data_IF_856219474161
#
_entry.id   IF_856219474161
#
_cell.length_a   1.000
_cell.length_b   1.000
_cell.length_c   1.000
_cell.angle_alpha   90.00
_cell.angle_beta   90.00
_cell.angle_gamma   90.00
#
_symmetry.space_group_name_H-M   'P 1'
#
loop_
_entity.id
_entity.type
_entity.pdbx_description
1 polymer ?
#
# COMPACT_ATOMS: atom_id res chain seq x y z
N UNK A 1 -17.55 -6.20 -1.41
CA UNK A 1 -18.55 -5.18 -1.13
C UNK A 1 -19.24 -4.31 0.42
N UNK A 2 -19.27 -3.39 0.06
CA UNK A 2 -19.49 -2.43 0.69
C UNK A 2 -20.94 -3.00 1.66
N UNK A 3 -20.66 -2.46 2.94
CA UNK A 3 -22.16 -2.78 3.91
C UNK A 3 -23.35 -1.21 3.35
N UNK A 4 -24.45 -1.72 3.58
CA UNK A 4 -25.78 -0.95 3.17
C UNK A 4 -25.57 0.28 3.88
N UNK A 5 -24.72 0.70 4.83
CA UNK A 5 -24.56 1.92 5.81
C UNK A 5 -23.02 1.71 6.02
N UNK A 6 -21.93 2.07 5.27
CA UNK A 6 -20.40 2.06 5.49
C UNK A 6 -19.89 3.55 6.34
N UNK A 7 -19.54 2.96 7.27
CA UNK A 7 -18.50 3.94 8.14
C UNK A 7 -17.91 4.80 7.44
N UNK A 8 -18.45 6.21 7.57
CA UNK A 8 -17.89 7.14 6.39
C UNK A 8 -16.61 7.62 7.09
N UNK A 9 -16.95 8.14 8.55
CA UNK A 9 -16.02 8.41 9.35
C UNK A 9 -14.28 7.69 9.38
N UNK A 10 -14.76 5.86 9.58
CA UNK A 10 -13.50 5.15 9.31
C UNK A 10 -13.09 5.14 7.95
N UNK A 11 -13.60 4.91 6.81
CA UNK A 11 -13.00 5.08 5.75
C UNK A 11 -11.92 6.69 5.55
N UNK A 12 -12.64 7.67 5.69
CA UNK A 12 -11.73 9.02 5.95
C UNK A 12 -10.31 8.73 7.01
N UNK A 13 -10.85 7.89 7.73
CA UNK A 13 -9.36 8.20 8.90
C UNK A 13 -8.46 7.06 8.13
N UNK A 14 -8.66 5.92 7.90
CA UNK A 14 -7.71 4.96 6.74
C UNK A 14 -7.39 5.96 5.76
N UNK A 15 -7.92 6.45 4.84
CA UNK A 15 -7.75 7.48 3.44
C UNK A 15 -6.93 8.42 4.07
N UNK A 16 -6.97 9.13 5.12
CA UNK A 16 -5.93 10.14 6.32
C UNK A 16 -4.60 9.60 5.93
N UNK A 17 -4.73 7.72 7.00
CA UNK A 17 -3.79 7.61 7.48
C UNK A 17 -2.51 7.06 5.93
N UNK A 18 -3.48 6.41 5.48
CA UNK A 18 -2.48 6.17 3.72
C UNK A 18 -1.77 7.23 2.86
N UNK A 19 -2.63 8.23 3.34
CA UNK A 19 -1.89 9.86 2.80
C UNK A 19 -0.60 10.26 3.61
N UNK A 20 -1.19 10.27 4.28
CA UNK A 20 0.22 10.62 5.55
C UNK A 20 1.59 9.64 5.38
N UNK A 21 1.35 8.54 5.58
CA UNK A 21 2.09 7.19 5.21
C UNK A 21 3.11 7.38 3.78
N UNK A 22 2.42 7.51 2.53
CA UNK A 22 2.89 7.73 1.46
C UNK A 22 3.56 8.77 1.48
N UNK A 23 3.04 10.49 1.86
CA UNK A 23 3.81 11.34 1.69
C UNK A 23 5.24 11.67 1.86
N UNK A 24 5.93 12.01 0.98
CA UNK A 24 7.41 11.70 1.20
C UNK A 24 7.81 13.03 3.00
N UNK A 25 6.81 13.81 3.16
CA UNK A 25 7.22 14.99 4.36
C UNK A 25 6.09 15.18 4.77
N UNK A 26 5.60 16.16 5.63
CA UNK A 26 4.72 16.34 6.83
C UNK A 26 3.76 17.24 5.71
N UNK A 27 2.24 16.94 5.96
CA UNK A 27 1.15 17.75 5.51
C UNK A 27 -0.01 18.36 6.08
N UNK A 28 -0.13 19.65 5.47
CA UNK A 28 -0.95 20.46 6.50
C UNK A 28 -2.46 20.46 6.23
N UNK A 29 -3.32 20.74 7.39
CA UNK A 29 -4.73 20.36 7.40
C UNK A 29 -5.33 20.93 6.00
N UNK A 30 -5.39 21.73 5.32
CA UNK A 30 -6.01 22.27 3.83
C UNK A 30 -5.62 21.53 2.79
N UNK A 31 -4.76 20.80 3.15
CA UNK A 31 -3.67 20.22 1.92
C UNK A 31 -4.76 18.49 2.18
N UNK A 32 -4.53 18.51 2.85
CA UNK A 32 -5.56 16.96 3.42
C UNK A 32 -7.10 17.31 3.46
N UNK A 33 -7.42 18.04 3.33
CA UNK A 33 -8.97 18.09 3.21
C UNK A 33 -9.13 18.42 1.88
N UNK A 34 -8.32 19.02 0.83
CA UNK A 34 -8.57 18.91 -0.52
C UNK A 34 -8.34 17.92 -1.06
N UNK A 35 -7.07 16.48 -0.60
CA UNK A 35 -6.69 15.31 -1.25
C UNK A 35 -7.90 14.19 -0.49
N UNK A 36 -8.69 14.56 0.29
CA UNK A 36 -9.77 13.85 0.63
C UNK A 36 -11.13 13.85 0.72
N UNK A 37 -11.32 15.43 -0.43
CA UNK A 37 -12.47 16.23 -0.46
C UNK A 37 -14.06 16.03 0.16
N UNK A 38 -13.21 16.53 1.33
CA UNK A 38 -13.54 16.88 2.78
C UNK A 38 -13.73 18.95 3.48
N UNK A 39 -14.30 19.52 4.35
CA UNK A 39 -14.29 20.55 4.97
C UNK A 39 -12.72 20.63 5.62
N UNK A 40 -12.56 21.77 5.82
CA UNK A 40 -11.11 21.97 6.80
C UNK A 40 -11.53 21.53 7.77
N UNK A 41 -12.81 21.84 8.78
CA UNK A 41 -12.57 21.62 9.81
C UNK A 41 -13.08 20.30 10.06
N UNK A 42 -13.40 19.46 8.92
CA UNK A 42 -13.57 17.75 9.75
C UNK A 42 -12.43 17.33 9.68
N UNK A 43 -11.53 18.15 8.21
CA UNK A 43 -10.01 17.17 8.18
C UNK A 43 -9.22 17.79 9.24
N UNK A 44 -9.10 19.14 10.17
CA UNK A 44 -8.93 19.33 11.92
C UNK A 44 -8.91 18.15 12.81
N UNK A 45 -10.60 18.03 12.47
CA UNK A 45 -10.90 16.87 13.94
C UNK A 45 -10.26 15.91 13.69
N UNK A 46 -10.06 15.41 12.55
CA UNK A 46 -10.20 13.93 11.98
C UNK A 46 -8.69 13.77 12.48
N UNK A 47 -7.76 14.61 12.03
CA UNK A 47 -6.35 14.52 12.44
C UNK A 47 -6.00 15.00 14.07
N UNK A 48 -6.89 15.34 14.42
CA UNK A 48 -6.58 15.78 15.99
C UNK A 48 -6.88 14.35 16.55
N UNK A 49 -8.04 13.34 16.57
CA UNK A 49 -8.63 12.52 16.65
C UNK A 49 -7.26 11.50 16.45
N UNK A 50 -6.84 11.18 15.53
CA UNK A 50 -5.70 10.69 15.08
C UNK A 50 -4.29 11.21 15.54
N UNK A 51 -4.11 11.94 15.58
CA UNK A 51 -2.92 12.35 16.91
C UNK A 51 -3.32 12.21 18.45
N UNK A 52 -4.06 12.35 18.58
CA UNK A 52 -4.53 11.74 19.88
C UNK A 52 -4.43 10.20 20.06
N UNK A 53 -4.77 9.63 19.10
CA UNK A 53 -4.62 8.03 19.40
C UNK A 53 -3.37 7.72 18.67
N UNK A 54 -2.05 8.67 18.73
CA UNK A 54 -0.61 8.33 17.99
C UNK A 54 -0.54 7.79 17.08
N UNK A 55 -1.62 8.03 15.83
CA UNK A 55 -2.02 7.46 14.63
C UNK A 55 -0.89 8.51 13.66
N UNK A 56 -1.12 9.83 13.90
CA UNK A 56 -0.60 11.16 13.21
C UNK A 56 0.17 11.75 14.91
N UNK A 57 1.06 12.48 13.92
CA UNK A 57 1.78 13.47 15.10
C UNK A 57 2.01 14.70 14.56
N UNK A 58 1.86 16.01 15.06
CA UNK A 58 1.99 17.32 14.77
C UNK A 58 3.25 17.92 14.81
N UNK A 59 3.47 18.15 13.89
CA UNK A 59 5.17 19.05 13.97
C UNK A 59 5.00 20.86 14.58
N UNK A 60 6.08 21.63 15.10
CA UNK A 60 5.88 22.92 14.78
C UNK A 60 5.64 23.66 14.11
N UNK A 61 5.27 23.57 13.18
CA UNK A 61 4.58 23.87 12.03
C UNK A 61 3.30 23.36 11.64
N UNK A 62 2.71 23.41 12.62
CA UNK A 62 1.14 22.43 12.32
C UNK A 62 1.07 21.18 11.09
N UNK A 63 1.88 20.91 10.57
CA UNK A 63 1.78 19.91 9.94
C UNK A 63 2.10 18.34 10.46
N UNK A 64 1.54 17.51 9.53
CA UNK A 64 0.90 16.52 9.67
C UNK A 64 1.25 15.15 9.66
N UNK A 65 2.36 14.46 9.82
CA UNK A 65 3.33 13.30 9.39
C UNK A 65 2.58 11.66 10.32
N UNK A 66 3.35 10.41 10.06
CA UNK A 66 2.77 9.42 10.54
C UNK A 66 3.45 9.72 12.30
N UNK A 67 2.27 8.96 13.14
CA UNK A 67 2.97 8.84 14.25
C UNK A 67 3.07 7.38 14.65
N UNK A 68 3.95 7.26 15.99
CA UNK A 68 4.85 6.33 16.54
C UNK A 68 3.85 4.32 16.13
N UNK A 69 2.41 5.13 16.86
CA UNK A 69 1.22 4.02 16.50
C UNK A 69 0.72 3.19 15.06
N UNK A 70 0.78 3.93 14.17
CA UNK A 70 1.53 3.35 13.21
C UNK A 70 2.21 2.53 12.85
N UNK A 71 3.36 2.39 13.31
CA UNK A 71 4.32 1.78 13.61
C UNK A 71 4.28 0.54 14.58
N UNK A 72 3.55 0.83 15.51
CA UNK A 72 3.49 -0.44 16.36
C UNK A 72 2.77 -1.52 16.34
N UNK A 73 1.34 -0.74 15.34
CA UNK A 73 0.34 -1.52 14.96
C UNK A 73 0.73 -2.28 13.62
N UNK A 74 2.01 -1.97 12.61
CA UNK A 74 2.14 -2.39 11.35
C UNK A 74 3.06 -3.59 12.20
N UNK A 75 4.12 -3.40 13.19
CA UNK A 75 4.78 -4.25 13.81
C UNK A 75 4.14 -5.71 14.42
N UNK A 76 2.72 -5.29 14.72
CA UNK A 76 1.98 -6.33 15.17
C UNK A 76 1.38 -7.01 14.67
N UNK A 77 0.80 -6.79 13.55
CA UNK A 77 -0.02 -7.22 12.47
C UNK A 77 1.03 -7.69 11.46
N UNK A 78 2.14 -7.49 11.33
CA UNK A 78 3.25 -8.54 10.17
C UNK A 78 3.52 -9.70 11.77
N UNK A 79 3.84 -9.58 12.94
CA UNK A 79 4.25 -10.47 14.07
C UNK A 79 2.94 -11.51 13.96
N UNK A 80 1.93 -11.17 14.28
CA UNK A 80 0.66 -11.76 14.59
C UNK A 80 0.21 -12.70 13.30
N UNK A 81 0.40 -12.28 11.97
CA UNK A 81 0.53 -12.92 10.81
C UNK A 81 0.86 -13.89 10.19
N UNK A 82 2.61 -14.00 11.06
CA UNK A 82 3.70 -15.00 10.31
C UNK A 82 4.06 -14.54 9.11
N UNK A 83 3.49 -13.74 8.66
CA UNK A 83 3.81 -13.32 6.74
C UNK A 83 5.39 -12.97 6.89
N UNK A 84 6.34 -12.42 7.53
CA UNK A 84 7.33 -11.96 7.16
C UNK A 84 8.49 -13.09 8.20
N UNK A 85 8.22 -14.26 9.03
CA UNK A 85 9.04 -15.02 9.34
C UNK A 85 8.76 -16.28 8.76
N UNK A 86 7.77 -16.47 8.26
CA UNK A 86 7.39 -17.83 6.88
C UNK A 86 7.91 -17.76 5.89
N UNK A 87 7.90 -16.56 5.32
CA UNK A 87 8.47 -15.85 4.05
C UNK A 87 10.49 -15.95 3.69
N UNK A 88 10.51 -15.08 5.14
CA UNK A 88 12.06 -15.25 4.69
C UNK A 88 13.20 -16.05 4.31
N UNK A 89 12.71 -17.31 4.99
CA UNK A 89 13.66 -18.45 4.91
C UNK A 89 13.88 -18.83 3.34
N UNK A 90 12.59 -19.76 2.80
CA UNK A 90 12.44 -19.85 1.51
C UNK A 90 12.54 -18.80 0.70
N UNK A 91 12.56 -17.37 0.72
CA UNK A 91 13.45 -16.25 0.22
C UNK A 91 14.87 -16.08 -0.10
N UNK A 92 15.38 -16.38 1.10
CA UNK A 92 16.63 -16.67 1.02
C UNK A 92 17.19 -17.85 0.59
N UNK A 93 16.66 -18.49 1.16
CA UNK A 93 17.29 -19.49 0.41
C UNK A 93 17.27 -19.99 -1.15
N UNK A 94 16.12 -19.13 -1.78
CA UNK A 94 15.77 -19.21 -3.61
C UNK A 94 16.75 -17.95 -3.71
N UNK A 95 17.09 -16.64 -3.65
CA UNK A 95 18.32 -15.86 -3.82
C UNK A 95 19.60 -16.07 -3.52
N UNK A 96 20.15 -16.97 -2.48
CA UNK A 96 21.38 -17.96 -2.78
C UNK A 96 21.16 -18.60 -3.81
N UNK A 97 20.44 -19.30 -4.30
CA UNK A 97 20.33 -19.91 -5.06
C UNK A 97 20.23 -19.65 -6.61
N UNK A 98 19.48 -18.42 -7.00
CA UNK A 98 19.09 -17.69 -7.95
C UNK A 98 20.54 -16.69 -8.80
N UNK A 99 20.44 -16.20 -6.83
CA UNK A 99 21.23 -15.04 -7.29
C UNK A 99 20.55 -13.79 -8.26
N UNK A 100 19.56 -13.98 -8.17
CA UNK A 100 18.90 -12.26 -8.76
C UNK A 100 17.73 -11.92 -7.67
N UNK A 101 17.30 -11.18 -7.89
CA UNK A 101 16.60 -10.12 -7.25
C UNK A 101 15.30 -11.32 -6.71
N UNK A 102 14.78 -11.32 -4.86
CA UNK A 102 13.91 -12.28 -4.82
C UNK A 102 13.14 -11.34 -3.94
N UNK A 103 11.95 -10.99 -4.47
CA UNK A 103 10.97 -9.83 -4.00
C UNK A 103 9.60 -10.60 -3.63
N UNK A 104 9.20 -10.01 -2.03
CA UNK A 104 7.88 -10.12 -1.50
C UNK A 104 7.04 -9.42 -0.98
N UNK A 105 6.05 -9.43 -1.96
CA UNK A 105 4.90 -8.30 -1.75
C UNK A 105 3.55 -8.32 -1.43
N UNK A 106 2.51 -7.85 -1.50
CA UNK A 106 1.08 -7.91 -1.72
C UNK A 106 0.23 -6.92 -2.32
N UNK A 107 -0.97 -7.95 -2.92
CA UNK A 107 -1.50 -6.51 -3.62
C UNK A 107 -2.68 -5.89 -2.85
N UNK A 108 -2.50 -4.79 -2.97
CA UNK A 108 -3.65 -3.69 -2.19
C UNK A 108 -3.89 -2.72 -3.14
N UNK A 109 -4.92 -2.13 -3.18
CA UNK A 109 -5.92 -1.37 -4.56
C UNK A 109 -5.22 -2.19 -5.51
N UNK A 110 -4.94 -1.40 -6.19
CA UNK A 110 -4.06 -1.67 -7.78
C UNK A 110 -2.20 -1.53 -7.44
N UNK A 111 -1.82 -1.96 -6.45
CA UNK A 111 -0.46 -1.56 -6.55
C UNK A 111 0.10 -2.99 -5.42
N UNK A 112 1.08 -3.13 -6.27
CA UNK A 112 2.27 -4.27 -5.21
C UNK A 112 2.67 -3.63 -4.10
N UNK A 113 2.83 -3.73 -2.54
CA UNK A 113 3.56 -3.04 -1.72
C UNK A 113 4.83 -4.53 -1.61
N UNK A 114 5.27 -3.58 -1.79
CA UNK A 114 6.99 -4.63 -1.34
C UNK A 114 6.88 -4.50 0.30
N UNK A 115 7.08 -6.14 0.95
CA UNK A 115 7.41 -6.12 2.30
C UNK A 115 9.16 -6.74 2.50
N UNK A 116 9.36 -7.16 1.01
CA UNK A 116 10.47 -7.81 1.30
C UNK A 116 11.32 -7.60 0.03
N UNK A 117 12.58 -7.09 -0.55
CA UNK A 117 13.11 -6.60 -1.97
C UNK A 117 14.51 -6.82 -1.61
N UNK A 118 15.15 -7.60 -2.43
CA UNK A 118 16.57 -8.51 -1.37
C UNK A 118 16.91 -8.53 -3.11
N UNK A 119 18.26 -7.66 -3.80
CA UNK A 119 19.38 -7.80 -4.67
C UNK A 119 20.42 -8.24 -4.08
N UNK A 120 21.13 -8.61 -5.05
CA UNK A 120 22.24 -9.64 -5.22
C UNK A 120 22.78 -8.13 -4.69
N UNK A 121 24.03 -8.50 -3.63
CA UNK A 121 24.94 -7.69 -2.69
C UNK A 121 24.33 -6.88 -1.45
N UNK A 122 22.99 -7.49 -0.98
CA UNK A 122 22.69 -6.90 0.04
C UNK A 122 22.16 -7.42 0.79
N UNK A 123 22.09 -7.19 2.36
CA UNK A 123 21.70 -7.40 3.67
C UNK A 123 20.04 -8.46 3.51
N UNK A 124 20.12 -9.22 4.42
CA UNK A 124 18.71 -9.36 4.61
C UNK A 124 17.67 -8.28 5.15
N UNK A 125 18.29 -7.72 6.05
CA UNK A 125 18.16 -6.30 6.84
C UNK A 125 17.28 -5.42 6.07
N UNK A 126 18.15 -4.92 5.00
CA UNK A 126 18.51 -3.74 3.82
C UNK A 126 17.57 -3.92 2.93
N UNK A 127 17.12 -5.27 2.85
CA UNK A 127 15.37 -5.58 2.05
C UNK A 127 14.22 -5.16 2.12
N UNK A 128 14.03 -5.47 3.88
CA UNK A 128 12.96 -4.75 4.14
C UNK A 128 12.43 -3.03 4.11
N UNK A 129 11.60 -3.10 3.08
CA UNK A 129 10.52 -2.01 3.16
C UNK A 129 11.20 -1.12 2.79
N UNK A 130 12.13 -1.77 1.62
CA UNK A 130 12.98 -0.22 0.45
C UNK A 130 12.20 -0.14 -0.96
N UNK A 131 11.50 -0.89 -0.59
CA UNK A 131 10.56 -0.62 -2.15
C UNK A 131 9.07 -0.60 -1.78
N UNK A 132 9.22 0.77 -1.95
CA UNK A 132 7.54 1.08 -1.23
C UNK A 132 6.32 0.16 -2.01
N UNK A 133 5.61 0.69 -3.18
CA UNK A 133 5.29 0.47 -4.19
C UNK A 133 5.24 0.09 -5.91
N UNK A 134 4.55 -0.66 -6.59
CA UNK A 134 4.64 -0.97 -7.77
C UNK A 134 3.21 -0.94 -8.64
N UNK A 135 2.85 -0.29 -9.47
CA UNK A 135 1.71 -0.57 -10.13
C UNK A 135 1.30 -1.90 -10.51
N UNK A 136 0.30 -2.71 -10.46
CA UNK A 136 0.05 -4.09 -10.57
C UNK A 136 0.69 -4.72 -12.02
N UNK A 137 0.33 -3.56 -13.01
CA UNK A 137 0.72 -4.14 -14.44
C UNK A 137 1.85 -4.25 -14.88
N UNK A 138 2.81 -3.73 -13.86
CA UNK A 138 4.19 -3.47 -14.19
C UNK A 138 5.16 -4.25 -12.86
N UNK A 139 4.23 -4.90 -12.36
CA UNK A 139 5.06 -6.16 -11.61
C UNK A 139 5.06 -7.60 -11.26
N UNK A 140 6.02 -8.37 -11.32
CA UNK A 140 5.68 -9.89 -11.96
C UNK A 140 4.76 -10.52 -10.87
N UNK A 141 5.04 -10.03 -9.70
CA UNK A 141 3.97 -10.44 -8.89
C UNK A 141 2.89 -9.89 -8.69
N UNK A 142 2.48 -9.66 -9.41
CA UNK A 142 1.24 -8.63 -9.63
C UNK A 142 0.46 -8.78 -10.81
N UNK A 143 1.02 -8.98 -11.64
CA UNK A 143 0.52 -9.76 -12.65
C UNK A 143 0.21 -11.28 -12.89
N UNK A 144 1.48 -12.18 -11.70
CA UNK A 144 0.97 -13.25 -11.19
C UNK A 144 -0.58 -13.62 -10.40
N UNK A 145 -0.66 -12.66 -9.09
CA UNK A 145 -1.74 -12.00 -8.76
C UNK A 145 -2.87 -11.79 -9.34
N UNK A 146 -2.93 -11.26 -10.79
CA UNK A 146 -4.22 -11.36 -11.36
C UNK A 146 -4.06 -11.92 -12.24
N UNK A 147 -3.21 -13.23 -12.59
CA UNK A 147 -3.30 -14.48 -13.12
C UNK A 147 -4.44 -15.60 -12.40
N UNK A 148 -4.79 -15.28 -11.22
CA UNK A 148 -5.36 -16.26 -10.32
C UNK A 148 -6.39 -15.69 -10.44
N UNK A 149 -7.02 -14.63 -10.64
CA UNK A 149 -8.78 -13.93 -11.12
C UNK A 149 -9.13 -14.73 -12.08
N UNK A 150 -10.21 -14.52 -12.33
CA UNK A 150 -11.33 -14.66 -13.50
C UNK A 150 -11.27 -13.15 -14.46
N UNK A 151 -11.51 -13.40 -15.61
CA UNK A 151 -11.37 -12.20 -16.56
C UNK A 151 -12.61 -11.15 -16.12
N UNK A 152 -13.76 -11.69 -15.25
CA UNK A 152 -14.82 -10.84 -14.87
C UNK A 152 -13.67 -9.69 -13.47
N UNK A 153 -13.43 -11.09 -12.82
CA UNK A 153 -12.84 -10.27 -11.61
C UNK A 153 -11.99 -9.02 -12.30
N UNK A 154 -11.22 -9.71 -13.27
CA UNK A 154 -10.06 -8.59 -13.55
C UNK A 154 -10.27 -7.38 -14.20
N UNK A 155 -11.60 -7.35 -14.93
CA UNK A 155 -12.96 -6.21 -15.10
C UNK A 155 -12.93 -5.46 -13.96
N UNK A 156 -14.01 -6.18 -13.35
CA UNK A 156 -13.90 -5.17 -12.32
C UNK A 156 -13.27 -4.74 -11.26
N UNK A 157 -11.85 -5.39 -11.06
CA UNK A 157 -10.55 -4.66 -10.44
C UNK A 157 -10.16 -3.32 -11.23
N UNK A 158 -10.62 -3.67 -12.41
CA UNK A 158 -10.11 -2.10 -13.49
C UNK A 158 -10.66 -1.51 -13.64
N UNK A 159 -12.06 -1.61 -13.27
CA UNK A 159 -13.43 -0.86 -13.08
C UNK A 159 -12.93 0.85 -12.85
N UNK A 160 -13.56 1.41 -13.57
CA UNK A 160 -13.35 3.30 -13.57
C UNK A 160 -12.11 3.62 -13.48
N UNK A 161 -11.01 2.62 -14.03
CA UNK A 161 -9.71 2.86 -14.28
C UNK A 161 -9.51 3.98 -15.33
N UNK A 162 -9.01 4.65 -16.09
CA UNK A 162 -8.40 5.46 -17.11
C UNK A 162 -7.36 5.35 -18.05
N UNK A 163 -6.76 4.63 -17.11
CA UNK A 163 -5.52 4.70 -17.41
C UNK A 163 -5.02 3.05 -16.88
N UNK A 164 -4.70 2.29 -17.42
CA UNK A 164 -3.88 1.03 -17.00
C UNK A 164 -2.31 0.94 -17.51
N UNK A 165 -1.44 1.16 -16.28
CA UNK A 165 0.13 1.77 -16.78
C UNK A 165 0.45 0.53 -17.91
N UNK A 166 1.11 0.50 -18.49
CA UNK A 166 1.78 0.33 -19.58
C UNK A 166 0.58 -0.83 -20.43
N UNK A 167 -0.71 -0.64 -20.66
CA UNK A 167 -1.39 -0.83 -21.19
C UNK A 167 -2.58 -0.19 -21.80
N UNK A 168 -2.60 0.42 -22.99
CA UNK A 168 -2.72 1.45 -23.68
C UNK A 168 -4.56 1.33 -24.22
N UNK A 169 -4.70 -0.16 -24.41
CA UNK A 169 -6.04 -0.36 -24.99
C UNK A 169 -6.80 -1.06 -23.44
N UNK A 170 -6.00 -0.93 -22.22
CA UNK A 170 -7.24 -0.83 -21.34
C UNK A 170 -7.08 -2.11 -20.81
N UNK A 171 -7.82 -2.58 -20.24
CA UNK A 171 -8.12 -4.21 -19.35
C UNK A 171 -8.21 -5.60 -20.44
N UNK A 172 -8.73 -5.65 -21.75
CA UNK A 172 -9.19 -6.62 -22.84
C UNK A 172 -7.00 -6.74 -22.88
N UNK A 173 -6.54 -6.14 -23.16
CA UNK A 173 -4.93 -6.12 -23.03
C UNK A 173 -4.28 -7.08 -21.95
N UNK A 174 -4.79 -6.65 -21.06
CA UNK A 174 -4.29 -7.16 -19.45
C UNK A 174 -4.82 -8.47 -19.48
N UNK A 175 -5.91 -8.75 -19.65
CA UNK A 175 -6.02 -10.19 -20.00
C UNK A 175 -5.82 -11.25 -20.84
N UNK A 176 -5.35 -10.46 -22.08
CA UNK A 176 -4.75 -11.01 -23.34
C UNK A 176 -3.27 -11.51 -22.85
N UNK A 177 -2.48 -10.75 -22.22
CA UNK A 177 -1.53 -10.87 -21.45
C UNK A 177 -1.25 -11.94 -20.16
N UNK A 178 -2.24 -11.91 -19.70
CA UNK A 178 -2.40 -12.96 -18.32
C UNK A 178 -2.50 -14.45 -19.00
N UNK A 179 -2.96 -15.01 -19.78
CA UNK A 179 -3.31 -16.21 -20.94
C UNK A 179 -1.73 -16.61 -21.71
#
# INVERSE_FOLDING_TARGET
>A
MLPAQPNRSLMDGIRCLQILASNPGPLGARELARRLDMETTRAHRLLKTLAHMGMARQNRHSKYMPGPAMHVLAAQSLYSSGLIGNATGPLLELHRKVRLITAFGMLWERNVYYLYHLMPGMSAEEAVGRMRLQPVTQSAIGMMLLSKKTDEEVREFFDGVDEIPSYTGGVEMVIEDLH
#
